data_IF_700329472972
#
_entry.id   IF_700329472972
#
_cell.length_a   1.000
_cell.length_b   1.000
_cell.length_c   1.000
_cell.angle_alpha   90.00
_cell.angle_beta   90.00
_cell.angle_gamma   90.00
#
_symmetry.space_group_name_H-M   'P 1'
#
loop_
_entity.id
_entity.type
_entity.pdbx_description
1 polymer ?
#
# COMPACT_ATOMS: atom_id res chain seq x y z
N UNK A 1 -58.32 -52.92 -27.29
CA UNK A 1 -56.58 -52.97 -26.47
C UNK A 1 -55.89 -52.08 -27.08
N UNK A 2 -56.04 -50.98 -27.33
CA UNK A 2 -55.23 -49.70 -27.51
C UNK A 2 -54.96 -48.82 -26.72
N UNK A 3 -55.63 -48.26 -25.29
CA UNK A 3 -55.49 -47.40 -24.48
C UNK A 3 -54.01 -48.07 -23.88
N UNK A 4 -53.16 -48.78 -23.11
CA UNK A 4 -52.28 -49.34 -22.64
C UNK A 4 -51.20 -48.52 -23.57
N UNK A 5 -51.06 -48.25 -24.63
CA UNK A 5 -49.47 -47.75 -25.37
C UNK A 5 -49.63 -46.60 -25.29
N UNK A 6 -50.30 -45.56 -25.46
CA UNK A 6 -50.67 -44.16 -25.04
C UNK A 6 -49.63 -43.90 -23.80
N UNK A 7 -49.91 -44.56 -22.80
CA UNK A 7 -49.30 -44.31 -21.71
C UNK A 7 -47.92 -44.62 -21.24
N UNK A 8 -47.43 -45.41 -21.95
CA UNK A 8 -45.92 -45.86 -22.13
C UNK A 8 -45.66 -44.74 -22.71
N UNK A 9 -45.35 -44.37 -23.84
CA UNK A 9 -45.00 -42.96 -24.67
C UNK A 9 -45.11 -42.03 -24.16
N UNK A 10 -45.46 -41.87 -23.14
CA UNK A 10 -45.87 -40.21 -22.50
C UNK A 10 -44.46 -40.52 -21.37
N UNK A 11 -44.55 -41.38 -20.46
CA UNK A 11 -43.59 -41.75 -19.36
C UNK A 11 -42.49 -41.34 -20.16
N UNK A 12 -42.05 -41.80 -21.03
CA UNK A 12 -40.92 -41.82 -21.50
C UNK A 12 -40.02 -40.61 -22.27
N UNK A 13 -41.00 -40.11 -22.22
CA UNK A 13 -40.90 -38.48 -22.69
C UNK A 13 -40.79 -37.61 -21.68
N UNK A 14 -41.33 -38.22 -20.68
CA UNK A 14 -41.28 -36.96 -19.09
C UNK A 14 -39.97 -37.56 -18.91
N UNK A 15 -39.36 -38.90 -18.70
CA UNK A 15 -38.28 -39.06 -18.16
C UNK A 15 -37.04 -38.38 -18.89
N UNK A 16 -37.32 -38.51 -20.27
CA UNK A 16 -36.05 -37.75 -21.46
C UNK A 16 -35.82 -36.04 -21.25
N UNK A 17 -36.56 -35.56 -20.80
CA UNK A 17 -36.96 -34.44 -20.36
C UNK A 17 -36.35 -33.48 -18.74
N UNK A 18 -36.33 -35.00 -18.02
CA UNK A 18 -35.83 -34.51 -16.77
C UNK A 18 -34.43 -34.84 -16.70
N UNK A 19 -33.63 -35.57 -17.53
CA UNK A 19 -32.03 -35.84 -17.87
C UNK A 19 -31.57 -34.54 -18.65
N UNK A 20 -32.85 -33.90 -19.60
CA UNK A 20 -31.75 -32.80 -19.87
C UNK A 20 -31.78 -31.49 -19.50
N UNK A 21 -32.26 -31.53 -18.15
CA UNK A 21 -32.24 -30.12 -17.87
C UNK A 21 -31.05 -30.53 -16.40
N UNK A 22 -30.13 -31.49 -16.43
CA UNK A 22 -28.86 -31.52 -15.65
C UNK A 22 -27.39 -31.50 -16.25
N UNK A 23 -27.38 -31.47 -17.41
CA UNK A 23 -26.31 -30.48 -17.87
C UNK A 23 -25.85 -29.15 -18.29
N UNK A 24 -26.26 -28.72 -17.66
CA UNK A 24 -25.89 -27.60 -17.13
C UNK A 24 -24.95 -27.20 -16.63
N UNK A 25 -23.86 -27.33 -17.87
CA UNK A 25 -22.33 -27.47 -16.59
C UNK A 25 -21.96 -26.75 -15.50
N UNK A 26 -21.76 -26.91 -14.30
CA UNK A 26 -20.77 -26.19 -13.23
C UNK A 26 -19.71 -25.68 -14.00
N UNK A 27 -20.61 -24.59 -14.64
CA UNK A 27 -19.14 -23.43 -14.72
C UNK A 27 -18.34 -23.14 -13.46
N UNK A 28 -17.65 -24.08 -13.61
CA UNK A 28 -16.40 -23.42 -12.46
C UNK A 28 -16.51 -22.09 -12.96
N UNK A 29 -16.98 -21.41 -12.34
CA UNK A 29 -16.20 -19.91 -11.79
C UNK A 29 -15.04 -20.18 -11.35
N UNK A 30 -14.04 -19.79 -12.71
CA UNK A 30 -12.91 -19.94 -12.29
C UNK A 30 -12.69 -18.53 -11.31
N UNK A 31 -12.70 -18.95 -10.00
CA UNK A 31 -12.54 -17.83 -9.09
C UNK A 31 -11.49 -17.62 -8.99
N UNK A 32 -11.10 -16.20 -9.94
CA UNK A 32 -9.90 -15.35 -9.96
C UNK A 32 -9.15 -15.74 -8.69
N UNK A 33 -7.88 -16.04 -8.22
CA UNK A 33 -6.94 -15.78 -7.17
C UNK A 33 -6.59 -14.94 -7.04
N UNK A 34 -6.86 -13.57 -7.37
CA UNK A 34 -7.05 -12.27 -7.45
C UNK A 34 -7.56 -11.87 -6.07
N UNK A 35 -7.18 -11.59 -5.47
CA UNK A 35 -7.37 -10.40 -4.18
C UNK A 35 -8.13 -8.96 -4.11
N UNK A 36 -8.79 -9.12 -5.34
CA UNK A 36 -9.42 -8.06 -5.52
C UNK A 36 -11.03 -8.40 -5.92
N UNK A 37 -11.91 -8.51 -4.65
CA UNK A 37 -13.41 -7.92 -4.89
C UNK A 37 -13.76 -7.06 -5.92
N UNK A 38 -14.03 -7.48 -7.50
CA UNK A 38 -14.58 -7.05 -8.02
C UNK A 38 -15.88 -6.86 -8.42
N UNK A 39 -16.11 -7.00 -7.41
CA UNK A 39 -17.58 -7.15 -7.28
C UNK A 39 -18.34 -5.57 -6.96
N UNK A 40 -19.34 -5.30 -8.05
CA UNK A 40 -19.52 -4.07 -7.97
C UNK A 40 -20.83 -3.41 -6.93
N UNK A 41 -21.04 -4.62 -6.37
CA UNK A 41 -21.66 -4.28 -4.68
C UNK A 41 -20.78 -4.92 -3.97
N UNK A 42 -19.55 -4.77 -3.46
CA UNK A 42 -18.48 -5.21 -2.61
C UNK A 42 -19.50 -4.43 -1.02
N UNK A 43 -19.46 -4.90 -0.25
CA UNK A 43 -19.93 -4.47 1.11
C UNK A 43 -18.70 -3.62 1.58
N UNK A 44 -18.55 -2.24 2.26
CA UNK A 44 -17.88 -1.58 2.62
C UNK A 44 -16.79 -2.25 4.09
N UNK A 45 -17.41 -3.38 4.07
CA UNK A 45 -16.68 -4.40 5.60
C UNK A 45 -17.09 -5.22 5.05
N UNK A 46 -16.02 -6.09 4.32
CA UNK A 46 -16.40 -7.66 4.22
C UNK A 46 -14.96 -7.86 5.53
N UNK A 47 -15.76 -8.05 6.38
CA UNK A 47 -14.49 -8.57 7.65
C UNK A 47 -13.05 -9.68 7.32
N UNK A 48 -14.13 -10.28 6.74
CA UNK A 48 -12.75 -11.72 6.19
C UNK A 48 -13.04 -12.17 5.02
N UNK A 49 -11.87 -12.33 4.70
CA UNK A 49 -11.78 -13.36 2.89
C UNK A 49 -12.01 -14.92 3.27
N UNK A 50 -13.06 -15.06 2.61
CA UNK A 50 -13.31 -16.46 2.61
C UNK A 50 -11.87 -17.24 2.44
N UNK A 51 -11.62 -18.83 3.22
CA UNK A 51 -10.95 -19.50 2.77
C UNK A 51 -10.43 -19.68 1.96
N UNK A 52 -8.74 -19.83 1.86
CA UNK A 52 -8.39 -20.65 0.38
C UNK A 52 -7.02 -21.18 0.45
N UNK A 53 -6.24 -21.74 -0.23
CA UNK A 53 -4.68 -22.39 0.10
C UNK A 53 -4.15 -21.23 0.21
N UNK A 54 -4.16 -20.11 0.52
CA UNK A 54 -3.48 -19.02 0.80
C UNK A 54 -3.65 -18.71 2.54
N UNK A 55 -5.20 -18.86 3.06
CA UNK A 55 -5.59 -18.38 3.92
C UNK A 55 -6.55 -19.67 4.95
N UNK A 56 -6.19 -20.19 5.81
CA UNK A 56 -7.08 -20.65 6.46
C UNK A 56 -8.50 -19.68 6.75
N UNK A 57 -9.93 -20.45 7.41
CA UNK A 57 -11.16 -19.55 7.96
C UNK A 57 -10.72 -18.94 8.89
N UNK A 58 -9.53 -19.37 9.94
CA UNK A 58 -8.63 -18.57 11.01
C UNK A 58 -7.70 -17.61 10.86
N UNK A 59 -7.59 -17.06 9.53
CA UNK A 59 -6.59 -16.29 8.67
C UNK A 59 -5.16 -16.94 8.94
N UNK A 60 -4.59 -18.11 9.78
CA UNK A 60 -3.57 -19.09 9.52
C UNK A 60 -2.89 -19.54 8.61
N UNK A 61 -1.44 -19.37 7.87
CA UNK A 61 -0.69 -19.42 6.84
C UNK A 61 -1.46 -20.91 6.15
N UNK A 62 -1.95 -20.96 4.88
CA UNK A 62 -2.05 -22.25 3.87
C UNK A 62 -1.32 -22.70 3.19
N UNK A 63 -1.14 -23.82 2.72
CA UNK A 63 -0.34 -24.86 1.48
C UNK A 63 1.12 -23.60 0.76
N UNK A 64 -0.17 -22.57 0.41
CA UNK A 64 0.11 -21.44 -0.92
C UNK A 64 0.82 -20.18 -0.23
N UNK A 65 0.62 -19.92 0.87
CA UNK A 65 1.12 -18.86 2.14
C UNK A 65 2.29 -18.45 1.17
N UNK A 66 2.28 -16.84 0.90
CA UNK A 66 3.63 -16.43 -0.04
C UNK A 66 4.03 -15.25 1.24
N UNK A 67 5.13 -14.84 1.24
CA UNK A 67 5.77 -13.68 1.16
C UNK A 67 6.72 -12.87 0.78
N UNK A 68 6.33 -11.49 0.35
CA UNK A 68 6.95 -10.59 -1.10
C UNK A 68 8.85 -10.05 -0.02
N UNK A 69 9.36 -10.18 -0.28
CA UNK A 69 10.97 -9.81 0.00
C UNK A 69 11.27 -8.38 -0.98
N UNK A 70 11.51 -7.48 0.07
CA UNK A 70 12.49 -6.04 -0.31
C UNK A 70 13.73 -6.35 0.52
N UNK A 71 14.95 -6.14 -0.39
CA UNK A 71 16.44 -5.98 0.19
C UNK A 71 16.58 -4.44 -0.19
N UNK A 72 16.99 -3.94 1.27
CA UNK A 72 17.80 -2.08 0.76
C UNK A 72 19.63 -2.20 1.15
N UNK A 73 19.69 -1.93 -0.16
CA UNK A 73 21.22 -1.04 0.23
C UNK A 73 20.99 0.23 -0.08
N UNK A 74 21.75 1.42 0.94
CA UNK A 74 21.14 2.47 1.31
C UNK A 74 22.62 3.38 1.95
N UNK A 75 23.11 4.39 1.21
CA UNK A 75 23.97 5.49 1.27
C UNK A 75 23.05 6.70 2.00
N UNK A 76 22.95 7.06 3.48
CA UNK A 76 22.44 8.30 3.56
C UNK A 76 23.83 9.11 4.90
N UNK A 77 23.32 10.61 4.35
CA UNK A 77 23.74 11.55 4.80
C UNK A 77 23.03 12.42 5.61
N UNK A 78 24.22 12.77 7.06
CA UNK A 78 22.67 13.72 7.92
C UNK A 78 23.62 15.18 7.73
N UNK A 79 23.04 15.89 7.56
CA UNK A 79 23.63 17.46 7.33
C UNK A 79 23.15 18.18 8.79
N UNK A 80 24.01 18.21 9.65
CA UNK A 80 23.54 18.10 11.19
C UNK A 80 23.54 19.77 10.77
N UNK A 81 24.27 20.50 10.60
CA UNK A 81 24.26 22.07 9.91
C UNK A 81 22.82 22.33 9.48
N UNK A 82 22.26 22.06 8.89
CA UNK A 82 20.82 22.37 7.93
C UNK A 82 19.58 21.41 8.25
N UNK A 83 20.04 20.59 9.14
CA UNK A 83 19.12 19.17 9.96
C UNK A 83 18.35 18.87 8.72
N UNK A 84 19.00 18.44 8.00
CA UNK A 84 18.37 17.82 6.32
C UNK A 84 18.95 16.27 6.87
N UNK A 85 18.34 14.95 6.24
CA UNK A 85 18.90 13.67 6.06
C UNK A 85 18.74 13.67 4.13
N UNK A 86 19.70 13.12 3.64
CA UNK A 86 19.65 12.96 2.32
C UNK A 86 19.91 11.29 2.28
N UNK A 87 19.71 10.54 1.35
CA UNK A 87 19.57 9.47 0.79
C UNK A 87 19.57 9.04 -0.59
N UNK A 88 20.19 7.89 -0.95
CA UNK A 88 20.35 6.97 -2.30
C UNK A 88 19.90 5.39 -1.93
N UNK A 89 19.16 5.09 -2.33
CA UNK A 89 18.89 3.62 -1.96
C UNK A 89 18.45 2.87 -2.97
N UNK A 90 19.05 1.32 -3.17
CA UNK A 90 18.92 0.91 -3.99
C UNK A 90 17.85 -0.28 -3.80
N UNK A 91 16.69 -0.52 -3.87
CA UNK A 91 15.84 -1.24 -3.59
C UNK A 91 15.44 -2.74 -4.54
N UNK A 92 15.57 -3.84 -4.15
CA UNK A 92 15.71 -4.71 -4.66
C UNK A 92 14.66 -5.44 -4.50
N UNK A 93 13.32 -5.74 -4.84
CA UNK A 93 12.09 -6.63 -5.00
C UNK A 93 11.86 -7.71 -5.73
N UNK A 94 11.55 -8.50 -4.77
CA UNK A 94 11.10 -10.37 -5.21
C UNK A 94 9.49 -10.72 -4.80
N UNK A 95 9.28 -10.47 -6.03
CA UNK A 95 7.73 -11.13 -6.16
C UNK A 95 7.29 -12.87 -6.07
N UNK A 96 7.20 -12.77 -4.64
CA UNK A 96 7.44 -14.17 -4.27
C UNK A 96 5.22 -15.00 -4.04
N UNK A 97 4.62 -13.86 -5.22
CA UNK A 97 3.32 -14.09 -5.38
C UNK A 97 2.72 -14.69 -6.45
N UNK A 98 1.59 -15.12 -6.73
CA UNK A 98 1.56 -15.62 -8.06
C UNK A 98 1.21 -15.22 -8.97
N UNK A 99 1.19 -13.64 -8.84
CA UNK A 99 0.26 -12.88 -9.84
C UNK A 99 1.58 -11.88 -9.92
N UNK A 100 1.59 -11.41 -11.31
CA UNK A 100 2.16 -10.30 -12.24
C UNK A 100 1.88 -9.23 -12.20
N UNK A 101 3.16 -8.70 -11.79
CA UNK A 101 2.99 -6.89 -10.68
C UNK A 101 3.25 -5.84 -11.75
N UNK A 102 2.19 -5.47 -12.56
CA UNK A 102 2.32 -4.31 -13.27
C UNK A 102 3.08 -2.82 -12.80
N UNK A 103 2.99 -2.68 -11.92
CA UNK A 103 3.83 -1.67 -10.92
C UNK A 103 3.64 -2.07 -9.55
N UNK A 104 4.93 -0.80 -8.80
CA UNK A 104 5.12 -0.97 -7.67
C UNK A 104 4.73 0.22 -6.78
N UNK A 105 4.00 0.22 -5.27
CA UNK A 105 4.22 1.09 -4.73
C UNK A 105 5.08 1.43 -3.15
N UNK A 106 5.23 2.11 -3.22
CA UNK A 106 6.26 2.69 -2.33
C UNK A 106 5.67 3.37 -1.06
N UNK A 107 5.81 3.58 -0.27
CA UNK A 107 5.26 4.41 1.11
C UNK A 107 6.58 5.73 1.24
N UNK A 108 5.98 6.86 1.63
CA UNK A 108 6.34 7.93 1.66
C UNK A 108 6.14 8.51 2.95
N UNK A 109 6.31 7.94 4.51
CA UNK A 109 5.73 8.53 5.43
C UNK A 109 6.19 9.53 6.02
N UNK A 110 7.18 10.72 5.56
CA UNK A 110 7.51 11.23 5.76
C UNK A 110 6.50 12.60 4.95
N UNK A 111 5.58 11.90 4.05
CA UNK A 111 5.31 12.88 3.38
C UNK A 111 3.82 13.66 4.21
N UNK A 112 3.64 12.48 5.54
CA UNK A 112 2.49 13.55 6.49
C UNK A 112 2.73 14.79 7.03
N UNK A 113 4.13 15.31 7.06
CA UNK A 113 4.76 16.58 7.04
C UNK A 113 4.87 17.30 5.83
N UNK A 114 4.75 17.39 4.83
CA UNK A 114 4.65 17.96 3.34
C UNK A 114 3.92 18.96 3.94
N UNK A 115 4.03 20.41 3.07
CA UNK A 115 3.96 21.13 3.21
C UNK A 115 2.29 21.23 2.69
N UNK A 116 1.98 20.62 1.61
CA UNK A 116 0.37 20.10 1.21
C UNK A 116 -0.50 18.99 1.21
N UNK A 117 0.43 18.45 2.65
CA UNK A 117 -0.27 17.28 3.69
C UNK A 117 -1.43 17.31 4.21
N UNK A 118 -2.35 16.67 3.43
CA UNK A 118 -4.01 16.86 3.99
C UNK A 118 -3.92 16.10 5.23
N UNK A 119 -2.82 15.63 6.35
CA UNK A 119 -2.95 14.71 7.38
C UNK A 119 -3.72 15.25 8.50
N UNK A 120 -3.26 16.94 8.45
CA UNK A 120 -4.13 17.98 9.72
C UNK A 120 -5.23 17.92 9.51
N UNK A 121 -6.03 17.99 8.36
CA UNK A 121 -7.39 17.73 7.92
C UNK A 121 -8.22 16.57 8.52
N UNK A 122 -7.38 15.38 8.52
CA UNK A 122 -8.11 13.70 8.99
C UNK A 122 -7.76 14.17 10.25
N UNK A 123 -7.07 14.13 11.04
CA UNK A 123 -6.58 14.07 12.60
C UNK A 123 -6.94 15.07 13.39
N UNK A 124 -7.48 16.62 12.55
CA UNK A 124 -8.10 17.55 13.79
C UNK A 124 -9.53 17.34 14.26
N UNK A 125 -9.20 17.71 15.54
CA UNK A 125 -10.56 17.59 16.28
C UNK A 125 -11.76 18.38 15.91
N UNK A 126 -12.10 18.24 15.10
CA UNK A 126 -13.03 19.19 14.05
C UNK A 126 -12.45 20.80 14.11
N UNK A 127 -13.37 21.73 13.92
CA UNK A 127 -13.19 22.63 13.46
C UNK A 127 -13.14 23.58 15.13
N UNK A 128 -11.87 24.44 15.73
CA UNK A 128 -11.80 24.66 16.65
C UNK A 128 -13.05 25.93 16.64
N UNK A 129 -13.53 26.31 17.72
CA UNK A 129 -14.63 27.28 17.79
C UNK A 129 -13.52 28.97 18.50
N UNK A 130 -12.32 28.67 18.81
CA UNK A 130 -11.96 29.21 19.05
C UNK A 130 -10.10 29.15 19.26
N UNK A 131 -9.12 29.65 18.87
CA UNK A 131 -8.15 30.17 18.69
C UNK A 131 -7.68 31.12 19.42
N UNK A 132 -6.26 30.93 20.37
CA UNK A 132 -5.43 31.63 21.12
C UNK A 132 -4.67 32.31 19.51
N UNK A 133 -4.51 33.37 19.82
CA UNK A 133 -3.47 34.38 19.35
C UNK A 133 -2.62 33.83 18.27
N UNK A 134 -1.67 32.52 19.16
CA UNK A 134 -0.34 32.13 18.80
C UNK A 134 -0.96 30.76 18.16
N UNK A 135 -1.70 29.96 18.12
CA UNK A 135 -2.07 29.08 17.72
C UNK A 135 -2.85 29.55 16.20
N UNK A 136 -3.62 30.57 15.83
CA UNK A 136 -4.03 31.11 15.15
C UNK A 136 -3.00 31.34 13.99
N UNK A 137 -1.70 32.03 14.36
CA UNK A 137 -0.53 32.64 13.73
C UNK A 137 0.25 31.30 13.27
N UNK A 138 0.04 30.21 14.23
CA UNK A 138 1.15 28.93 13.90
C UNK A 138 -0.06 28.34 12.84
N UNK A 139 -1.17 28.41 12.76
CA UNK A 139 -2.09 27.76 11.44
C UNK A 139 -2.21 27.94 10.04
N UNK A 140 -2.49 29.41 10.31
CA UNK A 140 -2.95 30.62 9.50
C UNK A 140 -1.71 31.41 8.75
N UNK A 141 -0.65 31.94 9.71
CA UNK A 141 -0.08 32.75 9.35
C UNK A 141 1.41 32.54 9.12
N UNK A 142 2.20 31.65 9.46
CA UNK A 142 3.23 31.28 9.37
C UNK A 142 3.14 30.26 8.31
N UNK A 143 4.65 30.52 7.45
CA UNK A 143 4.85 29.39 6.84
C UNK A 143 4.76 27.76 7.28
N UNK A 144 3.92 27.05 6.94
CA UNK A 144 4.14 25.41 7.49
C UNK A 144 5.35 24.91 6.83
N UNK A 145 5.93 24.08 7.92
CA UNK A 145 7.07 23.77 7.76
C UNK A 145 6.96 22.42 6.85
N UNK A 146 7.65 22.07 5.92
CA UNK A 146 8.12 21.51 4.72
C UNK A 146 9.30 20.20 4.82
N UNK A 147 8.92 19.06 5.49
CA UNK A 147 9.26 17.44 5.77
C UNK A 147 8.64 16.55 4.66
N UNK A 148 8.73 16.78 4.15
CA UNK A 148 8.27 15.67 2.74
C UNK A 148 9.35 15.38 1.98
N UNK A 149 9.25 14.39 1.94
CA UNK A 149 10.34 13.76 0.47
C UNK A 149 10.50 14.46 -0.57
N UNK A 150 11.58 15.31 -0.35
CA UNK A 150 11.95 15.46 -2.44
C UNK A 150 12.71 14.27 -3.02
N UNK A 151 11.68 13.87 -3.76
CA UNK A 151 12.64 12.56 -4.39
C UNK A 151 13.31 13.46 -5.79
N UNK A 152 14.50 13.57 -5.99
CA UNK A 152 15.52 14.03 -6.79
C UNK A 152 15.37 12.95 -8.33
N UNK A 153 15.60 11.56 -8.08
CA UNK A 153 14.96 10.17 -8.78
C UNK A 153 14.66 9.21 -8.66
N UNK A 154 14.57 8.69 -9.58
CA UNK A 154 13.84 7.24 -9.52
C UNK A 154 14.55 6.16 -10.87
N UNK A 155 15.38 5.54 -11.09
CA UNK A 155 15.87 4.77 -12.14
C UNK A 155 15.77 3.09 -12.29
N UNK A 156 15.76 2.41 -13.22
CA UNK A 156 15.96 1.33 -12.96
C UNK A 156 17.49 0.78 -12.65
N UNK A 157 18.06 -0.79 -12.47
CA UNK A 157 19.05 -1.07 -12.50
C UNK A 157 20.42 -0.61 -13.92
N UNK A 158 19.40 -0.34 -14.76
CA UNK A 158 20.68 0.35 -15.83
C UNK A 158 20.87 1.52 -16.30
N UNK A 159 20.37 2.73 -14.75
CA UNK A 159 20.00 4.12 -14.38
C UNK A 159 19.17 4.73 -15.67
N UNK A 160 18.30 3.87 -16.46
CA UNK A 160 17.40 4.86 -16.82
C UNK A 160 16.12 5.26 -15.97
N UNK A 161 15.33 6.77 -16.21
CA UNK A 161 14.24 7.05 -15.46
C UNK A 161 13.27 5.61 -15.19
N UNK A 162 12.86 5.75 -14.63
CA UNK A 162 11.60 5.20 -13.99
C UNK A 162 10.03 6.69 -14.22
N UNK A 163 9.00 6.38 -14.87
CA UNK A 163 7.93 7.01 -14.10
C UNK A 163 7.12 6.74 -13.01
N UNK A 164 7.00 7.88 -12.49
CA UNK A 164 6.47 7.71 -11.05
C UNK A 164 5.21 8.82 -10.55
N UNK A 165 4.47 8.45 -9.67
CA UNK A 165 3.42 9.43 -9.39
C UNK A 165 3.06 9.52 -8.01
N UNK A 166 3.03 10.65 -7.34
CA UNK A 166 2.96 10.89 -5.94
C UNK A 166 1.60 11.31 -5.71
N UNK A 167 0.91 10.32 -4.45
CA UNK A 167 -0.43 11.24 -3.92
C UNK A 167 -0.34 11.15 -2.39
N UNK A 168 0.12 12.20 -1.59
CA UNK A 168 0.57 12.17 -0.46
C UNK A 168 1.84 11.47 -0.02
N UNK A 169 1.32 10.27 0.36
CA UNK A 169 2.57 9.24 1.49
C UNK A 169 2.31 8.06 1.00
N UNK A 170 2.04 7.97 -0.37
CA UNK A 170 2.08 6.56 -1.88
C UNK A 170 2.67 7.25 -3.10
N UNK A 171 3.75 6.21 -3.48
CA UNK A 171 4.54 6.28 -4.91
C UNK A 171 4.14 5.19 -5.50
N UNK A 172 3.72 5.61 -6.43
CA UNK A 172 3.08 4.34 -7.49
C UNK A 172 4.14 4.63 -8.80
N UNK A 173 5.29 3.55 -8.57
CA UNK A 173 6.18 3.36 -9.61
C UNK A 173 5.79 2.55 -11.22
N UNK A 174 5.85 3.16 -11.90
CA UNK A 174 5.55 2.48 -13.69
C UNK A 174 6.91 1.59 -13.51
N UNK A 175 6.86 0.11 -14.27
CA UNK A 175 7.46 -0.94 -14.63
C UNK A 175 7.41 -0.91 -16.03
N UNK A 176 8.73 -1.24 -16.83
CA UNK A 176 8.49 -1.09 -18.24
C UNK A 176 7.40 -2.67 -18.89
N UNK A 177 8.10 -3.64 -17.63
CA UNK A 177 7.46 -4.73 -18.06
C UNK A 177 6.74 -5.79 -16.79
N UNK A 178 5.59 -6.47 -17.10
CA UNK A 178 4.72 -6.30 -15.65
C UNK A 178 6.23 -7.54 -14.96
N UNK A 179 6.35 -7.63 -13.78
CA UNK A 179 7.05 -8.55 -13.00
C UNK A 179 6.74 -9.60 -12.47
N UNK A 180 7.06 -10.73 -12.91
CA UNK A 180 6.62 -11.71 -12.92
C UNK A 180 6.64 -12.82 -11.81
N UNK A 181 5.66 -13.87 -11.24
CA UNK A 181 6.15 -14.42 -10.10
C UNK A 181 7.50 -15.51 -10.09
N UNK A 182 8.02 -15.20 -9.32
CA UNK A 182 9.26 -15.89 -8.80
C UNK A 182 10.39 -14.83 -9.24
N UNK A 183 10.14 -14.06 -9.83
CA UNK A 183 11.36 -12.58 -10.55
C UNK A 183 11.59 -11.65 -9.55
N UNK A 184 12.60 -11.07 -9.73
CA UNK A 184 13.25 -9.47 -8.90
C UNK A 184 13.44 -8.40 -9.93
N UNK A 185 13.01 -7.20 -9.07
CA UNK A 185 13.72 -6.00 -9.90
C UNK A 185 14.01 -5.36 -9.26
N UNK A 186 15.36 -4.09 -9.56
CA UNK A 186 16.33 -3.69 -8.81
C UNK A 186 16.04 -2.20 -9.75
N UNK A 187 16.05 -1.31 -8.60
CA UNK A 187 15.98 0.24 -8.73
C UNK A 187 15.80 1.17 -7.88
N UNK A 188 16.79 2.64 -7.84
CA UNK A 188 17.24 2.95 -7.20
C UNK A 188 16.29 4.35 -6.88
N UNK A 189 16.10 5.00 -5.64
CA UNK A 189 15.86 6.41 -5.23
C UNK A 189 16.76 7.20 -4.72
N UNK A 190 16.70 8.40 -5.19
CA UNK A 190 17.48 9.71 -4.76
C UNK A 190 16.52 10.79 -4.44
N UNK A 191 16.68 10.75 -2.23
CA UNK A 191 15.31 11.24 -2.13
C UNK A 191 16.26 12.43 -0.87
N UNK A 192 15.68 13.53 -0.20
CA UNK A 192 16.03 13.97 0.59
C UNK A 192 15.03 14.98 1.53
N UNK A 193 14.61 14.86 2.81
CA UNK A 193 13.78 16.09 3.53
C UNK A 193 14.43 16.34 4.45
N UNK A 194 13.81 17.77 4.58
CA UNK A 194 14.16 18.40 6.04
C UNK A 194 13.41 17.71 7.29
N UNK A 195 14.54 17.65 8.47
CA UNK A 195 14.15 17.14 9.83
C UNK A 195 13.62 18.02 10.90
N UNK A 196 12.37 17.82 10.78
CA UNK A 196 11.60 19.03 11.99
C UNK A 196 12.16 19.17 13.50
N UNK A 197 12.48 20.47 13.93
CA UNK A 197 12.05 20.59 15.22
C UNK A 197 11.24 19.79 16.17
N UNK A 198 11.42 18.75 17.04
CA UNK A 198 10.87 18.01 17.97
C UNK A 198 9.42 18.79 18.86
N UNK A 199 10.81 19.84 18.99
CA UNK A 199 9.89 20.75 20.43
C UNK A 199 8.90 21.42 19.52
N UNK A 200 8.99 22.22 18.66
CA UNK A 200 7.86 22.75 17.55
C UNK A 200 6.96 21.44 16.68
N UNK A 201 7.35 20.45 16.38
CA UNK A 201 6.84 19.58 15.39
C UNK A 201 6.09 18.94 16.15
N UNK A 202 6.67 18.35 17.41
CA UNK A 202 5.92 17.18 18.03
C UNK A 202 5.49 16.00 17.67
N UNK A 203 6.34 15.22 17.21
CA UNK A 203 6.31 14.50 16.01
C UNK A 203 7.65 13.15 16.45
N UNK A 204 7.06 11.69 15.98
CA UNK A 204 8.19 10.65 16.82
C UNK A 204 9.69 10.88 15.94
N UNK A 205 9.40 11.28 14.97
CA UNK A 205 10.96 12.13 14.41
C UNK A 205 11.07 13.81 14.76
N UNK A 206 12.40 13.52 14.35
CA UNK A 206 12.83 14.96 15.17
C UNK A 206 14.11 15.20 15.35
N UNK A 207 14.75 16.19 15.38
CA UNK A 207 15.98 16.69 16.28
C UNK A 207 15.51 17.55 17.64
N UNK A 208 16.23 17.74 18.79
CA UNK A 208 16.02 18.71 19.60
C UNK A 208 17.48 19.13 19.77
N UNK A 209 17.68 20.66 20.14
CA UNK A 209 18.90 21.10 20.61
C UNK A 209 18.93 21.65 21.57
N UNK A 210 20.41 21.04 21.92
CA UNK A 210 20.88 21.43 23.03
C UNK A 210 22.40 22.95 23.16
N UNK A 211 21.73 24.16 23.45
CA UNK A 211 22.65 25.02 23.75
C UNK A 211 23.56 25.31 24.28
N UNK A 212 23.55 24.47 24.85
CA UNK A 212 24.78 24.68 26.44
C UNK A 212 25.93 23.36 25.77
N UNK A 213 25.96 22.95 25.15
CA UNK A 213 26.63 21.82 24.72
C UNK A 213 26.58 21.83 22.96
N UNK A 214 26.33 22.96 22.10
CA UNK A 214 26.35 23.32 20.64
C UNK A 214 26.25 21.87 20.32
N UNK A 215 24.69 20.85 20.05
CA UNK A 215 24.49 20.01 19.80
C UNK A 215 23.35 19.92 19.63
N UNK A 216 23.14 18.74 18.71
CA UNK A 216 21.71 17.80 18.55
C UNK A 216 21.48 16.30 18.78
N UNK A 217 20.42 16.21 19.25
CA UNK A 217 20.11 14.79 19.04
C UNK A 217 18.94 14.43 18.07
N UNK A 218 18.99 13.20 17.32
CA UNK A 218 18.31 13.21 16.32
C UNK A 218 17.74 11.95 17.06
N UNK A 219 16.06 11.79 16.63
CA UNK A 219 15.47 10.66 16.42
C UNK A 219 14.44 10.79 14.94
N UNK A 220 14.50 9.68 14.26
CA UNK A 220 14.49 9.76 12.72
C UNK A 220 13.68 7.89 12.94
N UNK A 221 12.21 7.68 12.72
CA UNK A 221 11.40 7.16 12.60
C UNK A 221 10.97 7.21 10.86
N UNK A 222 10.74 5.85 10.49
CA UNK A 222 10.41 5.79 8.43
C UNK A 222 10.89 6.75 7.92
N UNK A 223 12.20 6.94 7.75
CA UNK A 223 12.99 7.69 7.52
C UNK A 223 13.27 7.98 5.86
N UNK A 224 13.29 6.79 5.35
CA UNK A 224 13.12 6.22 4.05
C UNK A 224 12.52 5.66 3.32
N UNK A 225 11.97 6.35 2.12
CA UNK A 225 11.11 5.35 0.99
C UNK A 225 11.42 4.21 1.09
N UNK A 226 10.18 3.11 1.39
CA UNK A 226 9.86 1.68 1.23
C UNK A 226 9.14 1.29 0.64
N UNK A 227 9.21 0.10 0.41
CA UNK A 227 8.24 -0.68 -0.31
C UNK A 227 6.79 -1.01 0.37
N UNK A 228 5.72 -1.26 -0.25
CA UNK A 228 4.27 -1.31 -0.16
C UNK A 228 4.04 -2.64 -0.03
N UNK A 229 3.37 -3.39 1.37
CA UNK A 229 3.65 -4.36 1.27
C UNK A 229 2.06 -5.13 0.30
N UNK A 230 2.51 -6.00 -0.56
CA UNK A 230 1.88 -6.89 -1.02
C UNK A 230 1.09 -8.13 -0.67
N UNK A 231 0.07 -8.37 -0.40
CA UNK A 231 -0.36 -9.18 0.27
C UNK A 231 -1.56 -9.90 -0.15
N UNK A 232 -2.02 -11.54 0.29
CA UNK A 232 -2.83 -12.86 -0.55
C UNK A 232 -4.43 -11.31 -0.04
N UNK A 233 -4.38 -10.91 0.98
CA UNK A 233 -5.62 -10.59 1.46
C UNK A 233 -5.96 -9.13 0.82
N UNK A 234 -5.27 -8.27 0.40
CA UNK A 234 -5.40 -6.77 -0.32
C UNK A 234 -5.10 -6.85 -1.41
N UNK A 235 -3.92 -7.33 -1.93
CA UNK A 235 -3.05 -6.93 -3.05
C UNK A 235 -1.88 -5.82 -2.57
N UNK A 236 -1.55 -4.87 -3.21
CA UNK A 236 -1.06 -3.72 -2.59
C UNK A 236 -1.31 -3.02 -1.41
N UNK A 237 -1.22 -2.94 -0.20
CA UNK A 237 -1.67 -2.12 0.45
C UNK A 237 -1.03 -0.77 0.32
N UNK A 238 -2.03 0.19 -0.37
CA UNK A 238 -1.32 1.41 -0.91
C UNK A 238 -2.68 2.25 -0.13
N UNK A 239 -2.56 2.11 1.34
CA UNK A 239 -3.36 3.11 2.01
C UNK A 239 -2.10 4.11 2.44
N UNK A 240 -2.98 5.33 2.41
CA UNK A 240 -2.22 6.58 2.61
C UNK A 240 -1.86 6.86 4.83
N UNK A 241 -0.67 6.65 4.83
CA UNK A 241 -0.20 7.01 6.34
C UNK A 241 -0.46 8.34 6.85
N UNK A 242 -1.19 8.63 7.83
CA UNK A 242 -1.40 9.84 8.37
C UNK A 242 -1.17 10.12 9.45
N UNK A 243 -0.20 9.18 10.49
CA UNK A 243 0.63 9.97 11.03
C UNK A 243 0.83 9.04 12.26
N UNK A 244 -0.58 7.86 11.94
CA UNK A 244 -0.74 6.92 13.38
C UNK A 244 -1.14 6.08 12.63
N UNK A 245 -1.27 4.55 13.05
CA UNK A 245 -1.41 3.53 12.48
C UNK A 245 -0.58 2.70 11.33
N UNK A 246 -0.07 1.58 11.33
CA UNK A 246 0.64 0.27 10.73
C UNK A 246 -0.26 -0.79 10.02
N UNK A 247 0.04 -0.25 8.63
CA UNK A 247 -1.32 -1.25 8.21
C UNK A 247 -0.63 -2.31 7.53
N UNK A 248 0.09 -3.16 8.16
CA UNK A 248 0.41 -4.70 7.43
C UNK A 248 -0.31 -5.94 8.00
N UNK A 249 -0.51 -6.50 7.44
CA UNK A 249 -1.42 -7.90 7.85
C UNK A 249 -0.26 -8.81 8.47
#
# INVERSE_FOLDING_TARGET
MNRFKYCFASLLFLFGAVVMAQEEGDVKEERDPGHYNQSKFKQLYEEFSSPNTYRSASGAPGPDYYQQQADYVMDIYLDDKNAKINGEETITYHNNSPDDLEFLWVQLDQNVRAKDSKSPLRNGNGVNIAYTAGNFAETYINEPFDGGFNIESVKDDSGKPLSYTINQTMMRINIAEPLKSGEKISFSIKWWYNIPDHTVNRARSGYEYFPKDGNRAYVIAQFFPRMAVYSDVEGWQNHQFWGSGEFAL
#
